data_IF_374764431587
#
_entry.id   IF_374764431587
#
_cell.length_a   1.000
_cell.length_b   1.000
_cell.length_c   1.000
_cell.angle_alpha   90.00
_cell.angle_beta   90.00
_cell.angle_gamma   90.00
#
_symmetry.space_group_name_H-M   'P 1'
#
loop_
_entity.id
_entity.type
_entity.pdbx_description
1 polymer ?
#
# COMPACT_ATOMS: atom_id res chain seq x y z
N UNK A 1 -12.73 -0.13 2.03
CA UNK A 1 -13.41 1.03 2.96
C UNK A 1 -14.29 -0.48 3.53
N UNK A 2 -15.04 -1.54 3.44
CA UNK A 2 -15.89 -2.57 3.89
C UNK A 2 -15.15 -3.30 4.55
N UNK A 3 -14.06 -3.26 4.69
CA UNK A 3 -12.42 -4.27 5.22
C UNK A 3 -11.33 -2.85 6.48
N UNK A 4 -11.85 -1.89 6.95
CA UNK A 4 -11.91 -0.87 7.28
C UNK A 4 -10.48 -0.29 6.77
N UNK A 5 -9.77 -0.65 6.12
CA UNK A 5 -8.22 -0.16 4.84
C UNK A 5 -8.88 1.52 4.86
N UNK A 6 -8.63 2.27 4.73
CA UNK A 6 -8.41 3.87 4.18
C UNK A 6 -7.78 3.83 3.10
N UNK A 7 -8.09 4.90 2.12
CA UNK A 7 -7.61 5.06 0.59
C UNK A 7 -6.70 6.07 0.70
N UNK A 8 -5.95 6.73 0.73
CA UNK A 8 -5.16 7.78 1.06
C UNK A 8 -4.80 9.12 0.20
N UNK A 9 -4.75 8.17 -1.31
CA UNK A 9 -4.50 8.93 -2.40
C UNK A 9 -4.48 7.62 -3.90
N UNK A 10 -4.96 8.25 -5.14
CA UNK A 10 -5.00 7.93 -6.01
C UNK A 10 -3.86 8.54 -6.62
N UNK A 11 -2.57 8.57 -7.65
CA UNK A 11 -1.67 8.82 -8.37
C UNK A 11 -2.17 8.00 -9.80
N UNK A 12 -2.09 8.93 -10.66
CA UNK A 12 -2.10 8.55 -12.18
C UNK A 12 -0.77 8.32 -12.91
N UNK A 13 -0.49 7.98 -12.94
CA UNK A 13 1.10 7.39 -13.71
C UNK A 13 1.16 7.38 -15.57
N UNK A 14 1.94 7.26 -15.86
CA UNK A 14 1.93 6.84 -17.68
C UNK A 14 1.94 5.22 -17.93
N UNK A 15 2.34 4.39 -16.52
CA UNK A 15 2.00 3.34 -16.81
C UNK A 15 0.62 2.49 -15.92
N UNK A 16 0.08 3.50 -15.29
CA UNK A 16 -1.33 3.42 -14.60
C UNK A 16 -1.44 4.10 -13.34
N UNK A 17 -2.94 4.03 -12.92
CA UNK A 17 -3.22 4.29 -10.92
C UNK A 17 -2.67 3.41 -10.18
N UNK A 18 -1.94 3.97 -9.36
CA UNK A 18 -1.11 3.53 -7.79
C UNK A 18 -2.42 4.32 -6.88
N UNK A 19 -2.86 3.45 -6.51
CA UNK A 19 -3.64 3.15 -4.99
C UNK A 19 -2.88 3.35 -3.97
N UNK A 20 -2.33 4.62 -3.29
CA UNK A 20 -1.94 3.91 -1.67
C UNK A 20 -3.06 3.79 -1.18
N UNK A 21 -2.93 2.34 -0.01
CA UNK A 21 -3.77 2.08 0.74
C UNK A 21 -2.70 2.23 1.99
N UNK A 22 -3.92 1.94 3.87
CA UNK A 22 -3.46 2.97 4.66
C UNK A 22 -2.30 0.76 5.12
N UNK A 23 -2.79 -0.27 4.56
CA UNK A 23 -2.14 -1.43 4.95
C UNK A 23 -3.26 -2.22 4.16
N UNK A 24 -2.55 -3.51 4.18
CA UNK A 24 -2.96 -4.23 3.49
C UNK A 24 -3.42 -5.36 4.29
N UNK A 25 -4.94 -5.91 4.00
CA UNK A 25 -5.23 -6.95 4.73
C UNK A 25 -4.20 -8.42 5.01
N UNK A 26 -4.19 -8.85 6.46
CA UNK A 26 -3.24 -9.65 6.72
C UNK A 26 -4.07 -11.20 6.94
N UNK A 27 -5.00 -11.18 6.57
CA UNK A 27 -6.16 -12.43 6.03
C UNK A 27 -5.85 -12.63 4.73
N UNK A 28 -5.54 -13.90 4.31
CA UNK A 28 -5.63 -14.11 2.91
C UNK A 28 -6.43 -14.36 1.66
N UNK A 29 -7.63 -14.67 2.96
CA UNK A 29 -8.73 -14.77 2.51
C UNK A 29 -9.26 -13.41 1.95
N UNK A 30 -9.65 -12.58 2.92
CA UNK A 30 -9.79 -10.94 2.74
C UNK A 30 -9.26 -10.58 1.24
N UNK A 31 -7.67 -10.56 1.75
CA UNK A 31 -6.66 -10.48 0.28
C UNK A 31 -7.18 -10.88 -1.09
N UNK A 32 -7.22 -12.23 -1.05
CA UNK A 32 -8.58 -12.79 -2.24
C UNK A 32 -9.30 -11.78 -3.10
N UNK A 33 -10.67 -11.80 -2.00
CA UNK A 33 -11.54 -10.86 -2.16
C UNK A 33 -10.99 -9.18 -3.02
N UNK A 34 -10.60 -8.62 -1.96
CA UNK A 34 -10.00 -7.24 -2.51
C UNK A 34 -9.24 -7.72 -3.93
N UNK A 35 -8.41 -8.27 -4.03
CA UNK A 35 -7.58 -8.46 -5.28
C UNK A 35 -8.26 -8.91 -6.62
N UNK A 36 -9.43 -9.52 -6.43
CA UNK A 36 -10.53 -10.16 -7.24
C UNK A 36 -11.41 -8.99 -7.77
N UNK A 37 -11.70 -7.64 -6.82
CA UNK A 37 -12.29 -6.98 -6.93
C UNK A 37 -12.27 -6.25 -8.18
N UNK A 38 -10.87 -5.45 -8.30
CA UNK A 38 -10.80 -4.69 -9.57
C UNK A 38 -11.11 -5.39 -10.94
N UNK A 39 -10.22 -6.29 -10.86
CA UNK A 39 -10.42 -7.58 -12.35
C UNK A 39 -12.28 -7.45 -12.69
N UNK A 40 -12.86 -7.59 -11.81
CA UNK A 40 -14.06 -8.05 -11.72
C UNK A 40 -15.33 -6.62 -11.90
N UNK A 41 -14.88 -5.45 -11.65
CA UNK A 41 -15.32 -4.71 -12.10
C UNK A 41 -15.05 -4.22 -13.72
N UNK A 42 -14.21 -4.26 -14.22
CA UNK A 42 -13.68 -4.55 -15.08
C UNK A 42 -14.32 -5.05 -15.90
N UNK A 43 -14.42 -6.76 -15.74
CA UNK A 43 -15.60 -7.64 -16.31
C UNK A 43 -17.00 -7.14 -16.36
N UNK A 44 -17.44 -6.37 -15.44
CA UNK A 44 -18.71 -6.26 -15.27
C UNK A 44 -19.09 -4.99 -16.23
N UNK A 45 -18.38 -3.83 -16.27
CA UNK A 45 -18.07 -2.61 -17.34
C UNK A 45 -18.35 -3.13 -19.11
N UNK A 46 -17.03 -4.09 -18.93
CA UNK A 46 -17.05 -4.56 -20.40
C UNK A 46 -18.58 -5.44 -20.31
N UNK A 47 -18.94 -6.22 -19.97
CA UNK A 47 -20.50 -6.64 -19.96
C UNK A 47 -21.48 -6.04 -20.16
N UNK A 48 -21.55 -4.78 -19.89
CA UNK A 48 -22.72 -3.24 -19.82
C UNK A 48 -22.09 -2.61 -21.13
N UNK A 49 -20.82 -2.70 -21.82
CA UNK A 49 -20.75 -2.29 -22.56
C UNK A 49 -20.77 -3.15 -23.99
N UNK A 50 -20.77 -4.00 -23.83
CA UNK A 50 -21.38 -5.40 -24.82
C UNK A 50 -22.63 -5.26 -25.15
N UNK A 51 -22.97 -5.21 -24.03
CA UNK A 51 -24.78 -5.34 -23.95
C UNK A 51 -25.22 -4.37 -24.35
N UNK A 52 -25.01 -2.58 -24.27
CA UNK A 52 -25.34 -1.48 -24.83
C UNK A 52 -24.78 -1.82 -26.74
N UNK A 53 -23.60 -2.11 -26.68
CA UNK A 53 -23.14 -2.87 -28.24
C UNK A 53 -24.45 -3.71 -29.25
N UNK A 54 -24.77 -4.58 -28.28
CA UNK A 54 -25.72 -5.86 -28.76
C UNK A 54 -26.87 -4.55 -29.01
N UNK A 55 -27.95 -4.32 -28.46
CA UNK A 55 -28.89 -3.38 -28.37
C UNK A 55 -28.64 -2.92 -29.54
N UNK A 56 -27.57 -1.73 -30.25
CA UNK A 56 -27.35 -0.75 -30.74
C UNK A 56 -26.97 -2.14 -32.16
N UNK A 57 -27.46 -3.36 -31.95
CA UNK A 57 -27.12 -3.91 -33.47
C UNK A 57 -25.50 -3.98 -34.03
N UNK A 58 -24.91 -3.38 -32.91
CA UNK A 58 -23.26 -3.71 -33.19
C UNK A 58 -22.27 -4.93 -32.26
N UNK A 59 -23.01 -5.55 -31.74
CA UNK A 59 -22.51 -6.47 -30.96
C UNK A 59 -21.16 -6.97 -32.00
N UNK A 60 -20.94 -7.40 -32.77
CA UNK A 60 -19.41 -7.80 -34.07
C UNK A 60 -18.82 -6.74 -34.10
N UNK A 61 -18.77 -5.30 -33.47
CA UNK A 61 -17.63 -4.27 -33.67
C UNK A 61 -16.28 -4.56 -32.74
N UNK A 62 -15.96 -5.41 -32.61
CA UNK A 62 -14.64 -5.75 -32.16
C UNK A 62 -13.96 -6.21 -33.28
N UNK A 63 -14.27 -6.27 -34.83
CA UNK A 63 -13.30 -6.54 -35.51
C UNK A 63 -11.91 -5.37 -35.65
N UNK A 64 -11.07 -5.66 -36.11
CA UNK A 64 -10.08 -4.64 -36.40
C UNK A 64 -10.50 -3.60 -36.89
N UNK A 65 -11.21 -3.61 -37.96
CA UNK A 65 -11.81 -2.15 -38.48
C UNK A 65 -12.93 -0.81 -37.66
N UNK A 66 -13.57 -1.56 -36.77
CA UNK A 66 -14.37 -1.07 -35.95
C UNK A 66 -13.67 -0.20 -35.16
N UNK A 67 -12.64 -1.22 -34.65
CA UNK A 67 -11.19 -0.25 -33.38
C UNK A 67 -10.35 0.51 -33.93
N UNK A 68 -10.45 0.68 -35.82
CA UNK A 68 -9.34 1.92 -36.25
C UNK A 68 -10.17 2.99 -36.89
N UNK A 69 -11.58 2.58 -36.52
CA UNK A 69 -12.52 3.85 -36.57
C UNK A 69 -13.16 4.74 -35.74
N UNK A 70 -12.43 4.80 -34.69
CA UNK A 70 -12.33 5.74 -33.71
C UNK A 70 -13.49 5.34 -32.82
N UNK A 71 -14.39 4.89 -33.02
CA UNK A 71 -15.70 4.54 -32.18
C UNK A 71 -15.23 4.38 -30.65
N UNK A 72 -15.78 5.27 -29.87
CA UNK A 72 -15.52 5.41 -28.46
C UNK A 72 -15.55 3.71 -27.64
N UNK A 73 -16.98 2.94 -27.70
CA UNK A 73 -16.94 2.13 -26.66
C UNK A 73 -16.51 0.83 -27.51
N UNK A 74 -16.47 0.25 -28.55
CA UNK A 74 -15.66 -0.66 -28.98
C UNK A 74 -14.41 -0.50 -28.49
N UNK A 75 -13.97 0.44 -28.74
CA UNK A 75 -12.47 0.72 -27.80
C UNK A 75 -11.93 0.55 -26.22
N UNK A 76 -12.90 0.97 -25.74
CA UNK A 76 -13.47 0.97 -23.98
C UNK A 76 -13.49 -0.52 -23.62
N UNK A 77 -15.09 -1.10 -24.57
CA UNK A 77 -14.71 -2.61 -24.20
C UNK A 77 -13.73 -3.25 -24.42
N UNK A 78 -12.98 -3.15 -25.26
CA UNK A 78 -11.65 -3.64 -25.82
C UNK A 78 -10.48 -3.54 -24.31
N UNK A 79 -10.38 -2.10 -24.52
CA UNK A 79 -9.34 -1.94 -23.11
C UNK A 79 -9.87 -2.62 -21.66
N UNK A 80 -11.62 -2.56 -21.27
CA UNK A 80 -11.13 -3.10 -20.19
C UNK A 80 -11.14 -4.73 -20.02
N UNK A 81 -11.44 -5.35 -20.94
CA UNK A 81 -11.20 -6.84 -20.84
C UNK A 81 -9.60 -7.16 -21.14
N UNK A 82 -8.66 -6.09 -21.61
CA UNK A 82 -7.64 -5.96 -21.95
C UNK A 82 -7.00 -6.14 -20.78
N UNK A 83 -7.26 -4.95 -19.56
CA UNK A 83 -6.94 -4.66 -18.10
C UNK A 83 -7.54 -5.59 -17.32
N UNK A 84 -8.84 -6.23 -17.26
CA UNK A 84 -8.85 -7.40 -16.60
C UNK A 84 -8.33 -8.73 -16.69
N UNK A 85 -7.74 -9.10 -17.94
CA UNK A 85 -6.66 -9.99 -18.46
C UNK A 85 -5.13 -10.10 -17.59
N UNK A 86 -4.69 -9.19 -18.03
CA UNK A 86 -3.65 -8.35 -17.89
C UNK A 86 -3.37 -8.21 -16.02
N UNK A 87 -4.59 -7.69 -15.60
CA UNK A 87 -4.72 -8.08 -14.27
C UNK A 87 -5.00 -9.06 -13.63
N UNK A 88 -5.22 -10.07 -14.35
CA UNK A 88 -5.60 -11.36 -13.66
C UNK A 88 -4.22 -12.41 -14.03
N UNK A 89 -3.30 -11.76 -14.70
CA UNK A 89 -1.51 -12.52 -15.34
C UNK A 89 -1.09 -13.04 -13.44
N UNK A 90 -0.63 -13.74 -13.54
CA UNK A 90 -0.06 -14.82 -12.18
C UNK A 90 1.46 -14.31 -11.96
N UNK A 91 1.50 -12.90 -11.93
CA UNK A 91 2.51 -12.06 -11.55
C UNK A 91 2.44 -10.50 -11.32
N UNK A 92 3.54 -10.36 -9.88
CA UNK A 92 3.46 -9.46 -9.60
C UNK A 92 3.77 -7.97 -10.74
N UNK A 93 3.86 -6.88 -10.60
CA UNK A 93 2.73 -6.33 -9.41
C UNK A 93 1.17 -6.37 -9.55
N UNK A 94 0.62 -6.99 -10.52
CA UNK A 94 -0.44 -7.35 -10.74
C UNK A 94 -1.70 -7.75 -10.10
N UNK A 95 -2.85 -7.85 -10.12
CA UNK A 95 -3.60 -8.62 -8.86
C UNK A 95 -3.69 -10.01 -8.81
N UNK A 96 -3.35 -10.55 -10.10
CA UNK A 96 -3.38 -11.93 -10.05
C UNK A 96 -2.17 -12.51 -9.40
N UNK A 97 -0.91 -11.94 -9.38
CA UNK A 97 0.32 -12.18 -8.28
C UNK A 97 -0.42 -12.08 -6.94
N UNK A 98 -1.01 -10.93 -6.29
CA UNK A 98 -1.66 -10.82 -4.91
C UNK A 98 -2.52 -11.85 -4.97
N UNK A 99 -3.13 -12.73 -5.70
CA UNK A 99 -4.44 -13.52 -5.74
C UNK A 99 -3.66 -15.25 -5.50
N UNK A 100 -2.42 -14.93 -6.05
CA UNK A 100 -1.93 -16.40 -6.42
C UNK A 100 -1.20 -16.68 -4.75
N UNK A 101 -0.50 -15.28 -4.48
CA UNK A 101 0.16 -15.11 -3.19
C UNK A 101 -0.59 -15.70 -1.76
N UNK A 102 -1.89 -14.99 -1.96
CA UNK A 102 -3.13 -15.24 -1.24
C UNK A 102 -3.32 -16.96 -1.01
N UNK A 103 -3.97 -17.07 -2.47
CA UNK A 103 -3.85 -18.95 -2.04
C UNK A 103 -3.08 -19.63 -1.71
N UNK A 104 -2.04 -19.50 -2.30
CA UNK A 104 -0.71 -20.27 -1.59
C UNK A 104 -0.37 -19.90 -0.28
N UNK A 105 -1.09 -18.70 0.39
CA UNK A 105 -0.39 -18.58 1.87
C UNK A 105 -1.56 -19.10 2.76
N UNK A 106 -2.43 -19.66 2.29
CA UNK A 106 -3.98 -20.67 2.84
C UNK A 106 -2.87 -21.93 3.58
N UNK A 107 -1.77 -22.46 2.46
CA UNK A 107 -1.18 -23.51 2.62
C UNK A 107 0.38 -23.64 3.14
N UNK A 108 0.98 -22.16 3.25
CA UNK A 108 2.13 -21.83 3.74
C UNK A 108 2.52 -20.73 3.95
N UNK A 109 3.26 -20.06 4.76
CA UNK A 109 4.24 -19.27 5.19
C UNK A 109 3.67 -17.89 4.47
N UNK A 110 3.84 -16.72 4.49
CA UNK A 110 3.24 -15.33 3.92
C UNK A 110 4.79 -15.16 2.93
N UNK A 111 6.00 -15.27 3.68
CA UNK A 111 7.27 -15.05 2.89
C UNK A 111 7.17 -16.40 1.99
N UNK A 112 7.17 -17.36 1.89
CA UNK A 112 6.78 -18.38 1.18
C UNK A 112 6.37 -18.67 0.03
N UNK A 113 5.18 -17.83 0.22
CA UNK A 113 3.94 -18.22 -0.76
C UNK A 113 4.44 -16.51 -1.59
N UNK A 114 4.78 -15.77 -1.28
CA UNK A 114 5.31 -14.50 -2.13
C UNK A 114 6.73 -14.44 -2.82
N UNK A 115 7.63 -15.07 -2.38
CA UNK A 115 8.81 -15.85 -2.86
C UNK A 115 8.42 -16.61 -4.27
N UNK A 116 7.32 -17.84 -3.87
CA UNK A 116 7.04 -18.81 -4.94
C UNK A 116 5.94 -17.63 -6.04
N UNK A 117 5.23 -16.75 -5.64
CA UNK A 117 4.59 -15.81 -6.30
C UNK A 117 5.53 -15.25 -7.53
N UNK A 118 6.27 -14.44 -6.98
CA UNK A 118 7.46 -13.67 -7.33
C UNK A 118 8.53 -14.29 -8.25
N UNK A 119 8.60 -15.30 -8.14
CA UNK A 119 9.26 -16.95 -8.58
C UNK A 119 8.32 -17.05 -10.16
N UNK A 120 7.01 -17.20 -10.30
CA UNK A 120 6.41 -17.44 -10.94
C UNK A 120 6.49 -16.59 -12.07
N UNK A 121 6.27 -14.95 -11.37
CA UNK A 121 5.87 -13.81 -12.43
C UNK A 121 7.38 -13.88 -12.98
N UNK A 122 8.69 -13.85 -12.49
CA UNK A 122 9.78 -13.82 -13.18
C UNK A 122 10.25 -14.50 -14.14
N UNK A 123 9.86 -15.94 -13.77
CA UNK A 123 9.28 -17.04 -14.82
C UNK A 123 8.80 -16.15 -16.54
N UNK A 124 7.55 -16.08 -15.87
CA UNK A 124 5.98 -15.67 -17.08
C UNK A 124 6.79 -14.24 -17.34
N UNK A 125 7.64 -13.19 -16.94
CA UNK A 125 8.29 -12.58 -16.99
C UNK A 125 9.31 -12.91 -18.42
N UNK A 126 10.22 -14.29 -18.11
CA UNK A 126 11.06 -14.14 -18.92
C UNK A 126 10.19 -14.80 -20.65
N UNK A 127 9.40 -15.60 -20.74
CA UNK A 127 8.53 -15.94 -21.38
C UNK A 127 8.19 -14.77 -22.12
N UNK A 128 8.04 -13.91 -21.45
CA UNK A 128 7.30 -12.76 -22.62
C UNK A 128 8.26 -11.58 -23.00
N UNK A 129 9.27 -11.76 -22.56
CA UNK A 129 10.48 -10.94 -22.71
C UNK A 129 10.70 -11.90 -24.13
N UNK A 130 11.15 -12.93 -24.08
CA UNK A 130 11.28 -13.96 -25.27
C UNK A 130 10.30 -13.60 -26.25
N UNK A 131 9.05 -13.61 -26.26
CA UNK A 131 7.98 -13.62 -27.55
C UNK A 131 8.47 -12.37 -27.96
N UNK A 132 8.48 -11.16 -26.94
CA UNK A 132 8.66 -9.91 -27.24
C UNK A 132 9.68 -9.51 -28.32
N UNK A 133 10.82 -9.91 -28.43
CA UNK A 133 12.16 -10.17 -28.79
C UNK A 133 11.87 -10.40 -30.54
N UNK A 134 10.57 -11.43 -30.66
CA UNK A 134 10.27 -12.17 -31.80
C UNK A 134 9.27 -11.52 -32.73
N UNK A 135 8.74 -10.06 -32.46
CA UNK A 135 7.95 -8.79 -33.26
C UNK A 135 7.18 -7.57 -32.28
N UNK A 136 7.49 -7.75 -30.86
CA UNK A 136 6.49 -6.55 -30.34
C UNK A 136 7.73 -6.46 -28.95
N UNK A 137 7.95 -4.97 -29.30
CA UNK A 137 8.92 -4.53 -27.93
C UNK A 137 8.48 -4.24 -26.77
N UNK A 138 7.22 -3.73 -27.09
CA UNK A 138 6.41 -3.26 -26.13
C UNK A 138 6.32 -4.41 -25.13
N UNK A 139 6.28 -6.31 -25.47
CA UNK A 139 6.15 -6.76 -24.43
C UNK A 139 7.29 -6.89 -23.76
N UNK A 140 8.65 -6.63 -24.38
CA UNK A 140 9.89 -6.02 -23.17
C UNK A 140 9.96 -5.61 -22.81
N UNK A 141 9.20 -4.25 -22.48
CA UNK A 141 8.92 -3.38 -21.53
C UNK A 141 8.14 -3.93 -20.74
N UNK A 142 6.90 -4.49 -20.72
CA UNK A 142 6.11 -5.29 -19.74
C UNK A 142 6.65 -6.50 -19.08
N UNK A 143 7.87 -7.31 -19.28
CA UNK A 143 8.51 -8.14 -18.93
C UNK A 143 9.48 -7.72 -18.02
N UNK A 144 10.33 -6.15 -18.55
CA UNK A 144 11.02 -5.98 -17.26
C UNK A 144 9.97 -5.15 -16.25
N UNK A 145 9.29 -4.52 -16.69
CA UNK A 145 7.99 -4.10 -15.31
C UNK A 145 8.07 -5.23 -14.58
N UNK A 146 7.32 -6.21 -15.21
CA UNK A 146 6.81 -7.61 -14.81
C UNK A 146 8.34 -8.20 -13.30
N UNK A 147 9.53 -8.18 -13.76
CA UNK A 147 10.75 -9.13 -13.22
C UNK A 147 10.92 -7.98 -12.15
N UNK A 148 10.91 -6.88 -12.55
CA UNK A 148 11.30 -5.61 -11.11
C UNK A 148 10.09 -5.48 -10.40
N UNK A 149 8.95 -5.18 -10.60
CA UNK A 149 7.54 -5.54 -9.57
C UNK A 149 8.02 -7.08 -8.86
N UNK A 150 8.20 -8.37 -9.26
CA UNK A 150 8.11 -9.36 -8.74
C UNK A 150 9.62 -9.40 -7.66
N UNK A 151 10.62 -8.88 -7.86
CA UNK A 151 11.23 -8.86 -7.08
C UNK A 151 11.24 -7.66 -6.02
N UNK A 152 10.46 -6.56 -6.04
CA UNK A 152 10.19 -5.47 -4.99
C UNK A 152 9.77 -6.07 -4.19
N UNK A 153 8.14 -6.74 -4.64
CA UNK A 153 7.34 -7.70 -3.11
C UNK A 153 8.10 -8.47 -3.13
N UNK A 154 8.52 -9.10 -3.75
CA UNK A 154 9.26 -9.75 -2.54
C UNK A 154 10.19 -9.66 -1.58
N UNK A 155 11.39 -8.51 -1.84
CA UNK A 155 12.01 -8.25 -0.88
C UNK A 155 11.17 -7.14 0.23
N UNK A 156 10.12 -6.34 -0.36
CA UNK A 156 9.43 -5.42 0.56
C UNK A 156 9.24 -6.48 1.71
N UNK A 157 8.13 -7.73 1.37
CA UNK A 157 7.80 -8.58 2.51
C UNK A 157 8.80 -9.58 3.27
N UNK A 158 9.86 -9.38 2.52
CA UNK A 158 11.19 -9.85 3.34
C UNK A 158 12.07 -9.06 4.58
N UNK A 159 12.05 -8.06 4.34
CA UNK A 159 12.15 -6.86 4.93
C UNK A 159 11.06 -6.83 5.76
N UNK A 160 9.79 -6.46 6.54
CA UNK A 160 9.06 -6.54 6.47
C UNK A 160 9.00 -7.82 8.09
N UNK A 161 9.18 -9.02 7.28
CA UNK A 161 9.43 -10.12 8.22
C UNK A 161 10.60 -9.95 8.80
N UNK A 162 11.31 -10.06 8.57
CA UNK A 162 12.67 -9.71 9.15
C UNK A 162 13.20 -8.83 10.34
N UNK A 163 11.94 -7.63 10.04
CA UNK A 163 11.48 -6.74 11.52
C UNK A 163 10.73 -6.96 12.53
N UNK A 164 9.59 -7.93 11.96
CA UNK A 164 8.53 -8.24 12.68
C UNK A 164 9.07 -9.30 13.70
N UNK A 165 10.12 -10.20 13.78
CA UNK A 165 10.99 -10.83 14.68
C UNK A 165 11.95 -10.01 15.49
N UNK A 166 11.95 -8.82 15.78
CA UNK A 166 13.15 -7.89 16.32
C UNK A 166 12.63 -7.44 17.70
N UNK A 167 12.71 -7.43 18.49
CA UNK A 167 12.54 -6.75 19.88
C UNK A 167 12.18 -5.25 19.66
N UNK A 168 10.97 -4.74 19.99
CA UNK A 168 11.77 -2.86 20.15
C UNK A 168 12.75 -2.39 20.72
N UNK A 169 12.87 -3.05 21.83
CA UNK A 169 13.92 -2.97 22.69
C UNK A 169 15.33 -3.10 22.10
N UNK A 170 15.31 -3.58 20.65
CA UNK A 170 16.62 -3.09 19.82
C UNK A 170 17.23 -1.93 19.17
N UNK A 171 15.93 -1.58 18.65
CA UNK A 171 15.82 -0.21 17.91
C UNK A 171 15.73 1.12 19.41
N UNK A 172 14.83 0.96 20.13
CA UNK A 172 14.22 1.85 21.06
C UNK A 172 15.37 2.45 21.68
N UNK A 173 15.66 3.75 21.85
CA UNK A 173 16.42 4.77 22.39
C UNK A 173 16.01 4.41 23.86
N UNK A 174 17.16 3.70 24.62
CA UNK A 174 16.84 3.45 26.28
C UNK A 174 17.24 4.72 26.94
N UNK A 175 18.03 5.54 26.71
CA UNK A 175 18.09 6.97 27.14
C UNK A 175 17.51 8.26 26.84
N UNK A 176 16.26 8.40 27.40
CA UNK A 176 15.34 9.40 27.04
C UNK A 176 15.67 9.70 28.49
N UNK A 177 14.97 11.25 28.16
CA UNK A 177 14.10 12.55 29.36
C UNK A 177 13.05 12.26 29.57
N UNK A 178 12.50 12.25 30.67
CA UNK A 178 11.50 12.30 31.17
C UNK A 178 10.63 13.23 31.85
N UNK A 179 9.59 14.27 31.35
CA UNK A 179 8.81 15.15 31.88
C UNK A 179 7.78 15.20 33.14
N UNK A 180 7.91 16.10 34.22
CA UNK A 180 6.91 15.47 34.99
C UNK A 180 5.52 16.79 34.16
N UNK A 181 4.38 16.29 34.81
CA UNK A 181 3.27 16.89 34.34
C UNK A 181 3.45 18.63 35.32
N UNK A 182 3.83 18.75 35.95
CA UNK A 182 3.93 20.01 36.94
C UNK A 182 4.95 20.81 36.53
N UNK A 183 6.04 20.10 35.42
CA UNK A 183 6.73 21.39 34.98
C UNK A 183 6.11 21.86 33.71
N UNK A 184 7.16 23.34 33.97
CA UNK A 184 7.18 24.68 32.87
C UNK A 184 7.00 24.42 31.59
N UNK A 185 6.54 24.51 30.18
CA UNK A 185 6.47 23.93 29.17
C UNK A 185 8.22 24.72 28.66
N UNK A 186 8.59 25.76 29.38
CA UNK A 186 9.96 26.39 29.40
C UNK A 186 11.30 25.07 29.64
N UNK A 187 10.87 24.41 30.65
CA UNK A 187 11.62 23.72 30.77
C UNK A 187 11.75 22.42 29.80
N UNK A 188 10.55 21.81 28.95
CA UNK A 188 10.80 20.73 27.79
C UNK A 188 11.81 22.01 26.89
N UNK A 189 11.34 23.02 26.56
CA UNK A 189 12.14 23.76 25.54
C UNK A 189 13.96 23.79 25.68
N UNK A 190 14.15 24.00 26.99
CA UNK A 190 15.61 23.64 27.30
C UNK A 190 16.21 22.63 26.86
N UNK A 191 15.21 21.47 27.44
CA UNK A 191 15.53 19.84 26.93
C UNK A 191 15.66 19.84 25.52
N UNK A 192 14.75 20.31 24.85
CA UNK A 192 14.70 19.79 23.32
C UNK A 192 16.43 20.72 22.97
N UNK A 193 16.75 21.72 23.50
CA UNK A 193 17.77 22.48 22.91
C UNK A 193 19.02 22.12 23.22
N UNK A 194 18.98 21.72 24.56
CA UNK A 194 20.39 20.78 25.31
C UNK A 194 20.18 19.26 24.69
N UNK A 195 19.53 18.42 24.20
CA UNK A 195 19.41 17.31 23.03
C UNK A 195 18.72 17.23 21.64
N UNK A 196 18.91 16.03 20.91
CA UNK A 196 18.07 15.38 20.00
C UNK A 196 16.66 14.95 20.41
N UNK A 197 16.30 14.70 21.78
CA UNK A 197 15.03 14.26 21.54
C UNK A 197 14.14 15.23 21.09
N UNK A 198 12.82 14.98 20.67
CA UNK A 198 11.82 16.01 19.74
C UNK A 198 10.76 15.69 21.00
N UNK A 199 10.37 14.39 21.67
CA UNK A 199 9.13 14.01 22.01
C UNK A 199 9.40 13.53 23.61
N UNK A 200 8.89 13.67 24.32
CA UNK A 200 9.06 13.56 25.93
C UNK A 200 8.05 12.95 26.81
N UNK A 201 8.21 11.64 27.06
CA UNK A 201 7.39 10.63 27.73
C UNK A 201 7.26 11.44 29.16
N UNK A 202 5.52 11.76 29.51
CA UNK A 202 4.73 12.40 31.00
C UNK A 202 5.09 11.53 31.65
N UNK A 203 5.89 11.63 32.93
CA UNK A 203 6.35 10.24 34.02
C UNK A 203 5.34 11.38 35.60
N UNK A 204 4.04 10.34 35.75
CA UNK A 204 3.77 10.93 37.07
C UNK A 204 3.73 9.50 38.14
N UNK A 205 4.27 9.76 39.39
CA UNK A 205 4.29 8.88 40.14
C UNK A 205 5.08 7.19 39.83
N UNK A 206 5.89 7.38 38.83
CA UNK A 206 6.52 6.21 37.97
C UNK A 206 5.08 5.89 37.10
N UNK A 207 4.69 5.97 36.63
CA UNK A 207 3.37 5.73 35.43
C UNK A 207 3.91 6.71 34.34
N UNK A 208 3.84 6.04 33.31
CA UNK A 208 3.28 7.09 32.15
C UNK A 208 2.02 7.77 32.09
N UNK A 209 2.08 9.06 32.14
CA UNK A 209 0.81 9.66 31.81
C UNK A 209 0.32 10.04 30.89
N UNK A 210 1.53 10.40 29.43
CA UNK A 210 1.33 11.02 28.32
C UNK A 210 2.73 11.10 27.94
N UNK A 211 2.40 11.86 26.61
CA UNK A 211 3.75 12.18 25.72
C UNK A 211 3.59 13.64 25.18
N UNK A 212 3.74 14.36 25.68
CA UNK A 212 4.62 15.68 24.92
C UNK A 212 5.44 16.09 23.86
N UNK A 213 4.55 16.47 22.52
CA UNK A 213 4.77 15.93 21.48
C UNK A 213 5.71 17.04 21.07
N UNK A 214 6.72 17.53 20.33
CA UNK A 214 7.38 19.03 19.73
C UNK A 214 5.95 19.68 19.64
N UNK A 215 5.31 19.37 18.86
CA UNK A 215 3.57 19.92 17.78
C UNK A 215 3.02 20.51 18.90
N UNK A 216 2.72 19.80 20.60
CA UNK A 216 2.04 20.42 21.73
C UNK A 216 2.85 21.02 22.17
N UNK A 217 4.16 21.03 22.23
CA UNK A 217 5.16 22.20 23.35
C UNK A 217 4.95 23.43 22.61
N UNK A 218 4.80 23.87 21.23
CA UNK A 218 4.82 25.16 19.98
C UNK A 218 3.16 25.65 20.56
N UNK A 219 2.28 24.73 20.11
CA UNK A 219 0.86 25.17 20.68
C UNK A 219 0.64 25.31 21.66
N UNK A 220 1.18 25.23 23.10
CA UNK A 220 1.20 25.13 24.09
C UNK A 220 2.01 26.95 24.52
N UNK A 221 3.48 26.87 23.88
CA UNK A 221 4.21 28.11 23.95
C UNK A 221 2.97 29.27 23.41
N UNK A 222 2.54 29.55 22.66
CA UNK A 222 1.65 30.11 21.60
C UNK A 222 0.38 30.48 22.86
N UNK A 223 -0.22 29.50 22.97
CA UNK A 223 -2.01 29.66 23.71
C UNK A 223 -1.49 29.90 25.23
N UNK A 224 -0.51 29.67 26.20
CA UNK A 224 -0.14 29.39 27.46
C UNK A 224 0.76 30.11 28.05
N UNK A 225 2.16 30.43 27.02
CA UNK A 225 3.31 31.02 27.27
C UNK A 225 4.33 30.08 27.95
N UNK A 226 5.11 30.52 28.42
CA UNK A 226 6.84 29.42 28.79
C UNK A 226 6.17 28.88 30.16
N UNK A 227 5.36 29.84 31.27
CA UNK A 227 4.72 29.52 32.13
C UNK A 227 3.45 28.06 32.32
N UNK A 228 3.54 28.00 31.40
CA UNK A 228 1.96 26.83 31.03
C UNK A 228 2.47 25.82 31.35
N UNK A 229 1.78 25.25 32.19
CA UNK A 229 1.95 23.49 32.98
C UNK A 229 1.78 22.07 31.27
N UNK A 230 2.98 21.50 31.48
CA UNK A 230 3.30 20.55 30.40
C UNK A 230 1.84 19.24 30.39
N UNK A 231 0.79 19.65 31.86
CA UNK A 231 -0.29 18.56 31.68
C UNK A 231 -1.13 19.31 30.77
N UNK A 232 -1.69 20.75 30.45
CA UNK A 232 -2.65 21.56 30.18
C UNK A 232 -2.51 20.79 28.35
N UNK A 233 -0.97 20.40 28.54
CA UNK A 233 -0.91 20.50 26.62
C UNK A 233 -0.51 18.96 26.34
N UNK A 234 -0.38 18.14 27.47
CA UNK A 234 -0.46 16.06 27.06
C UNK A 234 -0.96 15.95 26.22
N UNK A 235 -0.50 15.17 25.37
CA UNK A 235 -1.29 13.70 24.68
C UNK A 235 -1.54 12.96 25.51
N UNK A 236 -2.89 12.43 25.84
CA UNK A 236 -2.82 10.85 26.13
C UNK A 236 -2.22 9.97 25.66
N UNK A 237 -1.17 8.85 25.97
CA UNK A 237 -0.83 8.27 25.94
C UNK A 237 -1.72 6.24 25.56
N UNK A 238 -2.11 6.46 23.99
CA UNK A 238 -2.52 5.36 23.50
C UNK A 238 -2.07 4.04 23.40
N UNK A 239 -2.43 3.37 24.65
CA UNK A 239 -1.59 1.83 24.70
C UNK A 239 -1.88 1.11 23.45
N UNK A 240 -0.97 1.14 22.93
CA UNK A 240 -0.90 0.15 21.40
C UNK A 240 -1.42 -1.37 21.77
N UNK A 241 -2.31 -1.75 22.19
CA UNK A 241 -2.85 -3.52 21.90
C UNK A 241 -1.77 -4.22 21.47
N UNK A 242 -0.90 -4.78 21.96
CA UNK A 242 0.17 -5.60 21.02
C UNK A 242 -0.70 -7.06 21.34
#
# INVERSE_FOLDING_TARGET
RRFGIGTRSITILPIGGLALLDSMPKDPRQEILVALAGPAVNLVIAAALWLGLAVAGRAGALTGADLAGGTILPTLLAANLLLAVFNMLPAFPMDGGRVLRAVLSLRMDRVRATRLAARIGQALAVLLGFLGLTGNPFLVLIAVFVWIGAGAEAGAVEAEARLAHQPAGRAMITDFQTIAPWHKLSRAIDLTLAGTQKDFPIVEDGRIAGVLTQAAILRGLRDLGPDGLVSEVAAPVETADV
#
